data_IF_719381129079
#
_entry.id   IF_719381129079
#
_cell.length_a   1.000
_cell.length_b   1.000
_cell.length_c   1.000
_cell.angle_alpha   90.00
_cell.angle_beta   90.00
_cell.angle_gamma   90.00
#
_symmetry.space_group_name_H-M   'P 1'
#
loop_
_entity.id
_entity.type
_entity.pdbx_description
1 polymer ?
#
# COMPACT_ATOMS: atom_id res chain seq x y z
N UNK A 1 -38.22 44.34 -11.19
CA UNK A 1 -36.70 45.31 -11.03
C UNK A 1 -35.51 44.03 -11.38
N UNK A 2 -35.04 43.75 -12.35
CA UNK A 2 -34.03 42.96 -12.84
C UNK A 2 -32.63 44.03 -12.78
N UNK A 3 -32.00 44.25 -12.39
CA UNK A 3 -30.46 44.45 -12.22
C UNK A 3 -30.09 44.19 -13.04
N UNK A 4 -29.57 44.90 -14.09
CA UNK A 4 -28.84 44.59 -15.39
C UNK A 4 -27.34 44.81 -14.34
N UNK A 5 -26.89 43.60 -14.67
CA UNK A 5 -25.22 43.46 -14.16
C UNK A 5 -24.78 44.38 -15.46
N UNK A 6 -23.58 45.33 -14.95
CA UNK A 6 -22.45 46.29 -15.64
C UNK A 6 -21.57 45.16 -16.21
N UNK A 7 -21.35 45.26 -18.03
CA UNK A 7 -20.29 44.36 -18.55
C UNK A 7 -19.35 44.19 -17.82
N UNK A 8 -18.80 45.50 -17.73
CA UNK A 8 -17.23 45.41 -16.74
C UNK A 8 -18.03 44.42 -15.32
N UNK A 9 -18.52 44.36 -14.92
CA UNK A 9 -18.69 43.59 -13.01
C UNK A 9 -19.34 42.24 -13.74
N UNK A 10 -19.69 42.04 -14.98
CA UNK A 10 -19.43 40.61 -15.12
C UNK A 10 -18.66 39.71 -15.47
N UNK A 11 -17.56 41.13 -16.46
CA UNK A 11 -15.69 40.53 -16.56
C UNK A 11 -15.17 40.05 -15.34
N UNK A 12 -15.36 41.23 -14.65
CA UNK A 12 -14.70 40.65 -12.99
C UNK A 12 -15.24 39.76 -12.55
N UNK A 13 -16.82 39.22 -12.03
CA UNK A 13 -16.98 37.83 -11.58
C UNK A 13 -16.54 36.64 -12.48
N UNK A 14 -16.32 37.00 -13.69
CA UNK A 14 -15.76 35.75 -14.70
C UNK A 14 -14.12 35.60 -14.49
N UNK A 15 -13.79 36.87 -14.10
CA UNK A 15 -12.00 36.43 -14.18
C UNK A 15 -12.02 35.72 -12.41
N UNK A 16 -12.22 36.79 -11.77
CA UNK A 16 -12.46 35.83 -10.19
C UNK A 16 -12.80 34.59 -9.54
N UNK A 17 -14.06 34.19 -10.80
CA UNK A 17 -14.39 32.86 -10.54
C UNK A 17 -13.95 31.99 -11.50
N UNK A 18 -12.61 32.52 -11.96
CA UNK A 18 -11.21 30.92 -12.90
C UNK A 18 -10.59 31.23 -12.74
N UNK A 19 -10.34 32.18 -11.60
CA UNK A 19 -9.02 32.35 -10.57
C UNK A 19 -9.22 31.56 -9.15
N UNK A 20 -10.69 31.71 -8.88
CA UNK A 20 -11.04 30.67 -7.63
C UNK A 20 -10.75 28.97 -8.11
N UNK A 21 -11.26 29.35 -9.52
CA UNK A 21 -11.65 27.92 -9.83
C UNK A 21 -10.05 26.92 -9.89
N UNK A 22 -8.67 27.84 -10.71
CA UNK A 22 -7.58 27.21 -10.67
C UNK A 22 -6.73 27.38 -8.97
N UNK A 23 -6.81 28.02 -8.22
CA UNK A 23 -6.33 28.24 -7.35
C UNK A 23 -7.31 26.82 -6.01
N UNK A 24 -8.06 26.56 -6.40
CA UNK A 24 -9.12 25.67 -5.80
C UNK A 24 -8.37 24.08 -6.68
N UNK A 25 -8.00 23.61 -8.06
CA UNK A 25 -7.81 22.69 -8.69
C UNK A 25 -6.28 22.63 -7.94
N UNK A 26 -5.65 23.73 -7.89
CA UNK A 26 -3.90 23.97 -7.36
C UNK A 26 -3.73 23.06 -6.24
N UNK A 27 -4.69 23.66 -5.35
CA UNK A 27 -4.81 23.11 -3.92
C UNK A 27 -5.19 21.60 -3.82
N UNK A 28 -6.09 21.12 -4.23
CA UNK A 28 -6.95 19.91 -4.49
C UNK A 28 -5.42 18.98 -5.25
N UNK A 29 -4.62 19.55 -6.25
CA UNK A 29 -3.90 18.39 -6.81
C UNK A 29 -2.48 19.09 -5.60
N UNK A 30 -2.12 19.76 -5.32
CA UNK A 30 -1.33 19.82 -3.88
C UNK A 30 -1.55 19.22 -2.82
N UNK A 31 -2.73 19.24 -2.59
CA UNK A 31 -3.09 18.43 -1.23
C UNK A 31 -3.40 16.74 -1.30
N UNK A 32 -3.28 16.25 -3.23
CA UNK A 32 -3.30 14.87 -3.67
C UNK A 32 -1.85 14.83 -3.53
N UNK A 33 -0.89 15.57 -4.31
CA UNK A 33 0.45 15.45 -4.57
C UNK A 33 1.07 15.13 -2.87
N UNK A 34 0.78 16.14 -1.76
CA UNK A 34 1.32 16.50 -0.58
C UNK A 34 0.87 14.39 -0.01
N UNK A 35 -0.54 14.07 -0.08
CA UNK A 35 -0.95 12.68 0.48
C UNK A 35 -0.11 12.29 -0.10
N UNK A 36 0.25 11.92 -1.67
CA UNK A 36 0.88 10.73 -1.75
C UNK A 36 2.63 11.01 -1.90
N UNK A 37 3.14 12.28 -1.67
CA UNK A 37 4.30 12.33 -0.60
C UNK A 37 4.38 12.32 0.83
N UNK A 38 3.36 12.51 1.53
CA UNK A 38 2.88 11.41 2.84
C UNK A 38 3.23 10.37 3.11
N UNK A 39 2.07 9.81 2.14
CA UNK A 39 2.00 8.31 1.92
C UNK A 39 3.43 7.49 1.72
N UNK A 40 4.33 8.19 0.37
CA UNK A 40 5.82 8.31 0.04
C UNK A 40 6.59 8.72 0.99
N UNK A 41 6.61 9.41 2.09
CA UNK A 41 7.27 9.71 3.06
C UNK A 41 7.22 9.37 4.36
N UNK A 42 5.70 8.73 4.34
CA UNK A 42 5.30 7.85 5.97
C UNK A 42 5.71 6.24 5.24
N UNK A 43 5.76 5.83 3.57
CA UNK A 43 7.16 5.02 3.33
C UNK A 43 8.00 4.94 3.68
N UNK A 44 8.94 6.14 3.41
CA UNK A 44 10.51 6.05 3.74
C UNK A 44 10.62 6.30 5.32
N UNK A 45 9.97 6.82 5.73
CA UNK A 45 10.48 7.41 7.47
C UNK A 45 9.36 6.56 8.44
N UNK A 46 8.73 5.62 8.20
CA UNK A 46 8.01 4.58 8.81
C UNK A 46 9.40 3.62 9.05
N UNK A 47 10.15 3.71 10.07
CA UNK A 47 10.93 2.19 10.46
C UNK A 47 10.31 1.07 9.87
N UNK A 48 11.21 0.36 9.19
CA UNK A 48 10.98 -1.09 8.90
C UNK A 48 9.86 -1.76 9.50
N UNK A 49 8.66 -1.46 8.90
CA UNK A 49 6.96 -1.88 9.30
C UNK A 49 7.19 -3.55 9.73
N UNK A 50 6.96 -3.52 11.14
CA UNK A 50 7.39 -4.92 11.60
C UNK A 50 5.75 -5.45 11.50
N UNK A 51 5.92 -6.05 10.02
CA UNK A 51 4.74 -6.74 10.09
C UNK A 51 4.31 -8.13 11.15
N UNK A 52 5.37 -8.85 11.20
CA UNK A 52 4.57 -9.59 12.34
C UNK A 52 3.88 -9.06 13.73
N UNK A 53 4.43 -7.55 14.59
CA UNK A 53 3.80 -6.99 15.31
C UNK A 53 2.37 -6.33 14.77
N UNK A 54 2.33 -5.99 13.67
CA UNK A 54 1.30 -5.56 12.88
C UNK A 54 -0.03 -6.85 12.51
N UNK A 55 0.73 -7.59 12.38
CA UNK A 55 -0.40 -8.91 12.21
C UNK A 55 -0.73 -9.01 13.47
N UNK A 56 -0.08 -9.44 14.33
CA UNK A 56 -0.21 -9.78 15.97
C UNK A 56 -1.85 -8.65 16.35
N UNK A 57 -1.58 -7.43 16.17
CA UNK A 57 -2.98 -6.61 16.46
C UNK A 57 -3.76 -6.99 15.32
N UNK A 58 -3.80 -7.25 13.85
CA UNK A 58 -4.75 -7.42 13.27
C UNK A 58 -5.27 -8.81 13.70
N UNK A 59 -4.96 -9.81 13.78
CA UNK A 59 -5.47 -10.92 14.11
C UNK A 59 -6.60 -10.44 15.66
N UNK A 60 -6.06 -9.92 16.35
CA UNK A 60 -7.13 -9.83 17.49
C UNK A 60 -7.88 -8.86 17.29
N UNK A 61 -8.04 -8.08 16.49
CA UNK A 61 -8.97 -7.43 16.05
C UNK A 61 -10.33 -8.03 15.13
N UNK A 62 -9.90 -8.31 14.09
CA UNK A 62 -10.66 -8.82 12.57
C UNK A 62 -10.23 -10.61 12.61
N UNK A 63 -9.67 -11.21 12.93
CA UNK A 63 -9.50 -12.55 12.94
C UNK A 63 -8.45 -12.87 12.31
N UNK A 64 -7.96 -14.38 11.97
CA UNK A 64 -6.87 -14.95 11.58
C UNK A 64 -6.65 -14.45 9.66
N UNK A 65 -7.91 -14.82 9.24
CA UNK A 65 -8.17 -15.21 7.39
C UNK A 65 -8.18 -13.11 7.24
N UNK A 66 -8.46 -12.35 7.97
CA UNK A 66 -8.53 -10.79 7.44
C UNK A 66 -6.96 -10.32 7.48
N UNK A 67 -6.56 -11.20 8.84
CA UNK A 67 -5.05 -10.11 9.29
C UNK A 67 -3.77 -11.01 8.34
N UNK A 68 -4.23 -12.19 7.63
CA UNK A 68 -3.35 -12.92 6.54
C UNK A 68 -3.46 -12.35 5.00
N UNK A 69 -4.89 -11.86 4.75
CA UNK A 69 -5.30 -11.31 3.44
C UNK A 69 -4.83 -9.91 3.28
N UNK A 70 -4.83 -8.60 4.25
CA UNK A 70 -4.85 -7.58 5.11
C UNK A 70 -3.05 -7.62 4.72
N UNK A 71 -2.39 -7.82 5.68
CA UNK A 71 -0.81 -7.73 5.77
C UNK A 71 -0.02 -8.57 4.61
N UNK A 72 -0.26 -9.47 3.83
CA UNK A 72 0.14 -10.22 2.89
C UNK A 72 0.30 -9.10 1.60
N UNK A 73 -1.44 -8.41 1.33
CA UNK A 73 -1.18 -7.45 0.58
C UNK A 73 -0.45 -6.61 0.50
N UNK A 74 -0.41 -5.66 1.76
CA UNK A 74 0.82 -4.74 2.63
C UNK A 74 2.00 -4.87 1.95
N UNK A 75 2.43 -6.02 2.53
CA UNK A 75 3.95 -6.47 1.77
C UNK A 75 4.46 -6.42 0.64
N UNK A 76 3.60 -6.91 -0.13
CA UNK A 76 3.88 -7.07 -1.60
C UNK A 76 4.01 -5.85 -1.97
N UNK A 77 2.84 -4.91 -1.66
CA UNK A 77 2.99 -3.52 -2.00
C UNK A 77 4.28 -2.65 -1.45
N UNK A 78 4.86 -2.99 0.00
CA UNK A 78 5.73 -2.20 0.30
C UNK A 78 6.72 -3.03 -0.99
N UNK A 79 7.25 -3.88 -1.13
CA UNK A 79 7.81 -4.89 -2.06
C UNK A 79 7.82 -3.87 -3.12
N UNK A 80 6.94 -3.93 -3.88
CA UNK A 80 6.69 -3.03 -5.40
C UNK A 80 7.11 -1.81 -5.32
N UNK A 81 6.85 -0.87 -4.17
CA UNK A 81 7.14 0.41 -3.71
C UNK A 81 8.48 0.85 -3.68
N UNK A 82 9.61 -0.26 -2.47
CA UNK A 82 10.59 -0.37 -2.60
C UNK A 82 11.39 -0.65 -3.86
N UNK A 83 11.26 -1.35 -4.49
CA UNK A 83 11.73 -2.02 -5.61
C UNK A 83 12.03 -1.39 -6.76
N UNK A 84 10.79 0.33 -7.27
CA UNK A 84 9.94 0.62 -7.71
C UNK A 84 9.98 0.22 -9.32
N UNK A 85 9.04 -1.09 -9.29
CA UNK A 85 8.46 -1.68 -10.01
C UNK A 85 7.05 -0.54 -10.31
N UNK A 86 7.25 -0.42 -11.79
CA UNK A 86 5.96 0.13 -12.78
C UNK A 86 5.13 -1.00 -12.83
N UNK A 87 3.58 -1.57 -12.00
CA UNK A 87 2.97 -2.37 -12.02
C UNK A 87 1.96 -1.51 -12.57
N UNK A 88 1.35 -2.30 -13.22
CA UNK A 88 0.20 -2.12 -14.13
C UNK A 88 -0.92 -2.19 -13.65
N UNK A 89 -2.30 -1.22 -13.25
CA UNK A 89 -3.25 -1.75 -12.50
C UNK A 89 -4.41 -2.48 -12.18
N UNK A 90 -3.88 -3.82 -13.03
CA UNK A 90 -4.73 -4.88 -13.05
C UNK A 90 -3.69 -6.03 -12.76
N UNK A 91 -3.24 -6.10 -12.32
CA UNK A 91 -2.39 -7.41 -12.14
C UNK A 91 -2.91 -7.80 -10.44
N UNK A 92 -2.68 -9.58 -10.91
CA UNK A 92 -3.13 -10.22 -9.28
C UNK A 92 -1.50 -10.26 -9.14
N UNK A 93 -2.33 -10.31 -7.29
CA UNK A 93 -0.86 -10.92 -6.52
C UNK A 93 -0.09 -11.64 -6.95
N UNK A 94 -0.15 -12.57 -7.19
CA UNK A 94 0.81 -13.98 -8.31
C UNK A 94 1.20 -12.78 -9.14
N UNK A 95 0.68 -12.46 -9.90
CA UNK A 95 1.88 -11.73 -11.36
C UNK A 95 2.67 -10.67 -10.31
N UNK A 96 1.99 -10.06 -9.66
CA UNK A 96 2.97 -9.03 -8.78
C UNK A 96 4.29 -9.76 -8.25
N UNK A 97 4.22 -10.38 -8.14
CA UNK A 97 5.25 -11.34 -6.99
C UNK A 97 6.02 -12.56 -8.32
N UNK A 98 5.89 -12.50 -9.26
CA UNK A 98 6.45 -12.96 -10.87
C UNK A 98 7.24 -11.38 -10.93
N UNK A 99 6.81 -10.51 -10.96
CA UNK A 99 7.25 -9.69 -11.61
C UNK A 99 8.41 -9.06 -10.14
N UNK A 100 7.66 -9.25 -8.99
CA UNK A 100 8.74 -8.92 -7.96
C UNK A 100 9.96 -10.25 -8.07
N UNK A 101 10.40 -11.07 -8.54
CA UNK A 101 11.07 -12.21 -8.59
C UNK A 101 12.35 -12.00 -9.00
N UNK A 102 12.32 -11.46 -10.04
CA UNK A 102 13.85 -10.89 -10.62
C UNK A 102 14.18 -10.34 -9.83
N UNK A 103 14.14 -9.57 -8.86
CA UNK A 103 14.76 -8.44 -7.74
C UNK A 103 14.56 -9.06 -6.75
N UNK A 104 14.20 -10.63 -6.08
CA UNK A 104 14.54 -10.79 -5.03
C UNK A 104 15.76 -11.69 -4.90
N UNK A 105 16.14 -11.63 -3.56
CA UNK A 105 17.25 -13.06 -3.00
C UNK A 105 16.34 -13.89 -3.36
N UNK A 106 16.81 -15.46 -3.06
CA UNK A 106 16.23 -16.36 -3.31
C UNK A 106 15.60 -16.92 -2.09
N UNK A 107 16.49 -16.60 -0.79
CA UNK A 107 15.50 -16.70 0.56
C UNK A 107 14.35 -15.50 0.70
N UNK A 108 13.79 -14.85 0.16
CA UNK A 108 12.80 -13.38 0.08
C UNK A 108 11.93 -14.41 -0.81
N UNK A 109 12.26 -14.61 -2.23
CA UNK A 109 11.29 -15.33 -3.18
C UNK A 109 10.98 -16.64 -2.66
N UNK A 110 11.50 -17.85 -2.15
CA UNK A 110 10.65 -18.71 -1.56
C UNK A 110 10.41 -18.41 -0.04
N UNK A 111 9.89 -17.94 0.82
CA UNK A 111 9.06 -17.47 1.73
C UNK A 111 8.12 -16.52 1.30
N UNK A 112 8.21 -15.81 0.40
CA UNK A 112 7.06 -15.36 0.39
C UNK A 112 5.98 -16.02 -1.08
N UNK A 113 6.51 -17.08 -1.51
CA UNK A 113 5.57 -18.35 -1.92
C UNK A 113 5.16 -19.18 -0.97
N UNK A 114 6.01 -19.76 -0.34
CA UNK A 114 5.20 -20.00 1.45
C UNK A 114 3.96 -19.34 1.61
N UNK A 115 4.22 -17.77 1.64
CA UNK A 115 3.52 -17.22 2.65
C UNK A 115 2.09 -16.82 1.72
N UNK A 116 2.40 -16.71 0.28
CA UNK A 116 1.28 -16.76 -1.07
C UNK A 116 0.53 -18.16 -0.70
N UNK A 117 0.64 -19.34 -0.69
CA UNK A 117 -0.21 -20.36 -0.20
C UNK A 117 -1.04 -19.64 0.45
N UNK A 118 -0.32 -19.34 1.95
CA UNK A 118 -1.35 -19.26 2.95
C UNK A 118 -2.14 -18.72 2.76
N UNK A 119 -2.18 -16.98 2.40
CA UNK A 119 -2.91 -16.12 1.90
C UNK A 119 -3.84 -16.69 0.53
N UNK A 120 -3.38 -17.78 -0.81
CA UNK A 120 -4.66 -18.21 -1.35
C UNK A 120 -5.76 -18.56 -0.68
N UNK A 121 -5.03 -20.17 0.23
CA UNK A 121 -6.27 -20.71 1.46
C UNK A 121 -7.02 -19.53 2.12
N UNK A 122 -6.44 -18.11 2.11
CA UNK A 122 -7.34 -17.41 3.24
C UNK A 122 -8.14 -16.84 2.03
N UNK A 123 -7.73 -16.59 1.05
CA UNK A 123 -8.66 -15.89 0.06
C UNK A 123 -9.86 -16.55 0.00
N UNK A 124 -9.37 -17.34 -1.03
CA UNK A 124 -10.72 -18.35 -2.10
C UNK A 124 -10.59 -19.85 -0.86
N UNK A 125 -10.36 -20.11 0.18
CA UNK A 125 -9.97 -21.72 0.57
C UNK A 125 -11.51 -21.45 1.31
N UNK A 126 -12.54 -20.81 1.15
CA UNK A 126 -13.73 -20.74 1.88
C UNK A 126 -13.53 -21.13 3.54
N UNK A 127 -12.63 -21.72 3.81
CA UNK A 127 -12.45 -21.98 5.51
C UNK A 127 -11.90 -21.01 6.36
N UNK A 128 -11.86 -20.90 7.59
CA UNK A 128 -11.35 -20.38 8.44
C UNK A 128 -9.85 -21.06 8.86
N UNK A 129 -8.78 -19.93 8.74
CA UNK A 129 -7.32 -20.84 9.06
C UNK A 129 -7.14 -21.02 10.31
N UNK A 130 -6.61 -22.05 10.42
CA UNK A 130 -6.25 -22.42 11.75
C UNK A 130 -5.13 -22.08 12.35
N UNK A 131 -5.16 -22.20 13.91
CA UNK A 131 -4.19 -21.98 14.56
C UNK A 131 -3.06 -21.73 14.26
N UNK A 132 -2.47 -23.45 13.99
CA UNK A 132 -1.42 -23.64 12.98
C UNK A 132 -0.99 -22.67 11.89
N UNK A 133 -1.85 -22.67 10.76
CA UNK A 133 -1.66 -21.81 9.76
C UNK A 133 -1.34 -20.43 9.73
N UNK A 134 -1.86 -19.98 11.05
CA UNK A 134 -1.64 -18.30 11.62
C UNK A 134 -0.45 -18.42 11.96
N UNK A 135 0.54 -19.36 12.80
CA UNK A 135 1.25 -19.54 13.51
C UNK A 135 2.41 -19.47 13.13
N UNK A 136 2.34 -20.41 11.52
CA UNK A 136 3.49 -20.41 10.16
C UNK A 136 3.41 -19.36 9.43
N UNK A 137 1.72 -18.50 9.29
CA UNK A 137 2.07 -17.00 8.59
C UNK A 137 3.31 -15.84 9.27
N UNK A 138 2.43 -15.90 10.91
CA UNK A 138 3.40 -15.56 12.20
C UNK A 138 4.95 -15.23 12.07
N UNK A 139 5.41 -16.55 12.02
CA UNK A 139 7.06 -17.07 11.92
C UNK A 139 7.55 -16.66 10.54
N UNK A 140 6.82 -16.86 9.06
CA UNK A 140 7.27 -16.15 7.82
C UNK A 140 7.97 -14.87 8.31
N UNK A 141 6.71 -13.86 8.33
CA UNK A 141 6.52 -12.57 8.73
C UNK A 141 8.16 -11.88 10.00
N UNK A 142 8.34 -12.78 11.10
CA UNK A 142 9.23 -12.72 11.64
C UNK A 142 10.72 -13.07 10.91
N UNK A 143 11.05 -13.71 10.19
CA UNK A 143 11.59 -14.34 9.06
C UNK A 143 12.11 -13.34 8.17
N UNK A 144 10.86 -12.75 7.80
CA UNK A 144 11.19 -11.72 6.39
C UNK A 144 11.91 -10.73 7.00
N UNK A 145 11.27 -9.72 8.58
CA UNK A 145 11.88 -9.08 9.22
C UNK A 145 13.11 -8.82 9.26
N UNK A 146 13.60 -10.10 9.75
CA UNK A 146 14.78 -10.10 10.11
C UNK A 146 15.91 -10.10 8.84
N UNK A 147 15.49 -11.22 7.31
CA UNK A 147 16.33 -11.13 6.78
C UNK A 147 16.36 -9.18 5.72
N UNK A 148 15.04 -8.24 5.55
CA UNK A 148 15.03 -7.61 5.25
C UNK A 148 15.94 -6.62 6.27
N UNK A 149 15.93 -6.64 7.42
CA UNK A 149 16.33 -5.77 8.66
C UNK A 149 18.29 -6.12 8.00
N UNK A 150 18.63 -7.13 8.14
CA UNK A 150 19.85 -7.79 7.70
C UNK A 150 20.64 -7.28 6.92
N UNK A 151 19.54 -7.38 5.31
CA UNK A 151 19.97 -6.62 4.15
C UNK A 151 20.11 -5.20 4.18
N UNK A 152 19.34 -4.82 4.86
CA UNK A 152 19.85 -3.33 4.80
C UNK A 152 20.77 -2.93 5.30
N UNK A 153 21.30 -3.64 6.87
CA UNK A 153 22.34 -3.40 7.70
C UNK A 153 23.82 -3.42 6.59
N UNK A 154 23.79 -4.01 5.81
CA UNK A 154 24.61 -4.42 4.97
C UNK A 154 24.97 -3.31 3.79
N UNK A 155 23.82 -2.38 3.22
CA UNK A 155 24.59 -1.45 2.65
C UNK A 155 24.97 -0.34 2.79
#
# INVERSE_FOLDING_TARGET
>A
MVQLIDVETALWITVDTALASLIIYTLFRYVKLKRRLSEAKRIRSTELIDFAKKFKEYISNYGGRWAVITIFNELVNSLVVSNRLDIQKNLTTREILTALDSNLSRNIKTLLHEMYNLYEAARFGGYELNEIEINQFNKKLELLNKIITHEYSRR
#
